data_IF_664003237685
#
_entry.id   IF_664003237685
#
_cell.length_a   1.000
_cell.length_b   1.000
_cell.length_c   1.000
_cell.angle_alpha   90.00
_cell.angle_beta   90.00
_cell.angle_gamma   90.00
#
_symmetry.space_group_name_H-M   'P 1'
#
loop_
_entity.id
_entity.type
_entity.pdbx_description
1 polymer ?
#
# COMPACT_ATOMS: atom_id res chain seq x y z
N UNK A 1 -2.87 15.23 -10.79
CA UNK A 1 -1.35 14.39 -10.84
C UNK A 1 -1.37 15.18 -9.26
N UNK A 2 -1.05 16.81 -9.41
CA UNK A 2 -0.06 17.65 -8.48
C UNK A 2 -0.77 17.64 -6.81
N UNK A 3 -2.30 17.41 -6.94
CA UNK A 3 -3.16 17.16 -6.10
C UNK A 3 -3.45 15.77 -5.38
N UNK A 4 -3.37 14.37 -6.12
CA UNK A 4 -2.89 13.15 -5.78
C UNK A 4 -1.59 12.76 -5.04
N UNK A 5 -0.57 12.94 -5.72
CA UNK A 5 0.94 13.60 -5.05
C UNK A 5 0.75 14.34 -3.15
N UNK A 6 0.85 15.42 -3.27
CA UNK A 6 -0.21 15.67 -2.33
C UNK A 6 -1.05 15.29 -0.86
N UNK A 7 -2.13 14.60 -1.32
CA UNK A 7 -2.37 13.48 -0.85
C UNK A 7 -2.14 12.57 0.04
N UNK A 8 -0.84 11.52 -1.06
CA UNK A 8 0.12 10.69 -0.73
C UNK A 8 1.24 10.81 0.28
N UNK A 9 1.65 12.47 0.02
CA UNK A 9 2.84 12.99 0.57
C UNK A 9 2.25 13.21 2.33
N UNK A 10 0.72 13.50 2.36
CA UNK A 10 0.33 14.35 3.47
C UNK A 10 -0.18 13.51 4.24
N UNK A 11 -1.00 11.90 3.67
CA UNK A 11 -1.41 10.52 4.08
C UNK A 11 0.24 9.98 4.83
N UNK A 12 1.07 9.97 3.98
CA UNK A 12 1.98 9.21 4.66
C UNK A 12 2.62 9.81 5.77
N UNK A 13 2.70 11.38 5.62
CA UNK A 13 3.44 11.86 6.98
C UNK A 13 2.19 11.78 7.93
N UNK A 14 1.03 11.75 7.99
CA UNK A 14 0.08 11.71 9.00
C UNK A 14 0.14 9.62 9.83
N UNK A 15 0.34 9.16 9.15
CA UNK A 15 0.98 7.80 8.99
C UNK A 15 2.48 7.37 9.77
N UNK A 16 3.08 8.06 9.46
CA UNK A 16 4.20 8.30 9.91
C UNK A 16 4.47 8.56 11.69
N UNK A 17 3.41 9.74 11.53
CA UNK A 17 3.47 10.38 12.91
C UNK A 17 2.42 9.63 14.28
N UNK A 18 1.36 8.32 13.46
CA UNK A 18 0.66 7.76 14.29
C UNK A 18 0.79 6.24 13.40
N UNK A 19 1.50 5.60 13.07
CA UNK A 19 1.84 4.13 12.56
C UNK A 19 0.63 2.92 13.32
N UNK A 20 0.05 3.43 14.24
CA UNK A 20 -1.01 2.36 14.91
C UNK A 20 -2.27 3.03 14.68
N UNK A 21 -2.39 4.03 14.34
CA UNK A 21 -4.00 4.82 13.64
C UNK A 21 -4.51 3.77 12.87
N UNK A 22 -5.69 3.44 12.93
CA UNK A 22 -6.50 2.47 11.47
C UNK A 22 -6.84 3.95 10.90
N UNK A 23 -7.29 5.01 11.33
CA UNK A 23 -7.65 5.98 9.93
C UNK A 23 -6.31 6.70 9.65
N UNK A 24 -5.09 6.46 10.27
CA UNK A 24 -4.00 7.42 9.28
C UNK A 24 -3.82 6.37 8.32
N UNK A 25 -3.36 4.83 8.66
CA UNK A 25 -3.24 3.88 7.76
C UNK A 25 -4.28 3.82 6.53
N UNK A 26 -5.52 3.78 6.80
CA UNK A 26 -6.91 3.90 5.28
C UNK A 26 -6.24 5.80 4.80
N UNK A 27 -6.27 6.51 5.30
CA UNK A 27 -5.97 7.87 4.29
C UNK A 27 -4.66 7.67 3.76
N UNK A 28 -3.49 6.96 3.85
CA UNK A 28 -2.44 6.67 3.19
C UNK A 28 -2.80 5.89 2.01
N UNK A 29 -3.59 4.88 2.56
CA UNK A 29 -3.35 3.48 1.66
C UNK A 29 -4.97 4.44 0.35
N UNK A 30 -5.87 5.26 0.80
CA UNK A 30 -6.55 5.66 0.23
C UNK A 30 -5.81 6.60 -1.16
N UNK A 31 -5.19 7.81 -0.28
CA UNK A 31 -4.32 8.45 -1.42
C UNK A 31 -2.58 7.28 -2.18
N UNK A 32 -2.37 6.66 -1.53
CA UNK A 32 -1.49 5.69 -2.57
C UNK A 32 -2.59 5.34 -3.82
N UNK A 33 -3.56 4.78 -3.54
CA UNK A 33 -4.28 4.00 -4.53
C UNK A 33 -4.64 5.16 -5.70
N UNK A 34 -4.88 6.68 -5.33
CA UNK A 34 -5.54 7.41 -5.99
C UNK A 34 -4.25 8.28 -6.95
N UNK A 35 -3.14 8.06 -6.15
CA UNK A 35 -1.89 8.62 -7.15
C UNK A 35 -1.16 7.26 -8.14
N UNK A 36 -1.19 6.24 -7.43
CA UNK A 36 -1.66 4.98 -8.75
C UNK A 36 -2.54 5.20 -9.86
N UNK A 37 -3.29 5.41 -9.51
CA UNK A 37 -4.39 5.94 -10.71
C UNK A 37 -4.10 6.91 -11.86
N UNK A 38 -3.46 7.83 -10.88
CA UNK A 38 -2.99 9.26 -11.81
C UNK A 38 -2.06 8.98 -12.65
N UNK A 39 -0.93 7.95 -11.80
CA UNK A 39 0.57 7.29 -13.01
C UNK A 39 -0.12 6.55 -14.22
N UNK A 40 -0.89 5.33 -13.38
CA UNK A 40 -1.76 4.78 -14.58
C UNK A 40 -2.15 5.49 -15.87
N UNK A 41 -2.86 6.31 -15.60
CA UNK A 41 -3.27 7.40 -16.56
C UNK A 41 -1.98 8.03 -17.19
N UNK A 42 -1.11 8.85 -16.43
CA UNK A 42 0.13 9.16 -17.43
C UNK A 42 0.72 8.75 -18.30
N UNK A 43 1.26 7.12 -17.93
CA UNK A 43 1.59 6.04 -18.99
C UNK A 43 0.50 5.79 -19.74
N UNK A 44 -0.92 6.00 -19.87
CA UNK A 44 -1.70 5.71 -20.89
C UNK A 44 -1.27 7.21 -21.76
N UNK A 45 -1.40 8.09 -21.65
CA UNK A 45 -1.18 9.27 -22.46
C UNK A 45 0.26 8.81 -22.88
N UNK A 46 1.24 8.87 -22.33
CA UNK A 46 2.31 8.47 -23.01
C UNK A 46 2.33 7.56 -23.73
N UNK A 47 1.80 6.57 -23.57
CA UNK A 47 1.48 5.33 -24.83
C UNK A 47 0.84 6.15 -26.06
N UNK A 48 -0.01 6.70 -26.22
CA UNK A 48 -0.60 7.69 -27.04
C UNK A 48 0.30 8.55 -27.69
N UNK A 49 1.35 8.73 -27.73
CA UNK A 49 2.16 9.81 -28.08
C UNK A 49 3.62 9.24 -28.13
N UNK A 50 3.72 9.01 -29.01
CA UNK A 50 5.23 8.45 -29.63
C UNK A 50 6.31 9.00 -29.31
N UNK A 51 6.40 10.41 -29.58
CA UNK A 51 7.55 11.51 -29.32
C UNK A 51 7.93 11.89 -28.14
N UNK A 52 6.34 11.77 -27.09
CA UNK A 52 7.05 12.25 -26.18
C UNK A 52 7.52 11.15 -25.32
N UNK A 53 7.04 9.42 -25.43
CA UNK A 53 7.62 8.09 -25.17
C UNK A 53 9.00 8.14 -25.47
N UNK A 54 9.21 8.91 -26.60
CA UNK A 54 10.80 8.89 -27.06
C UNK A 54 11.62 9.41 -26.75
N UNK A 55 11.41 11.02 -25.69
CA UNK A 55 11.77 11.92 -25.25
C UNK A 55 12.51 11.21 -23.94
N UNK A 56 14.25 11.44 -23.60
CA UNK A 56 14.70 10.59 -23.33
C UNK A 56 14.50 11.33 -21.69
N UNK A 57 13.84 12.43 -21.51
CA UNK A 57 13.66 12.89 -19.84
C UNK A 57 12.66 12.02 -20.03
N UNK A 58 11.71 11.84 -20.26
CA UNK A 58 10.35 10.59 -20.22
C UNK A 58 10.35 9.60 -20.22
N UNK A 59 11.27 8.63 -20.68
CA UNK A 59 11.94 7.88 -20.51
C UNK A 59 12.76 7.08 -19.08
N UNK A 60 13.77 8.56 -18.79
CA UNK A 60 14.08 8.43 -17.21
C UNK A 60 13.10 8.61 -16.63
N UNK A 61 11.90 9.34 -16.62
CA UNK A 61 11.07 9.68 -15.37
C UNK A 61 10.22 8.31 -15.17
N UNK A 62 9.93 8.08 -16.56
CA UNK A 62 8.82 6.33 -16.34
C UNK A 62 9.77 5.19 -16.03
N UNK A 63 10.68 4.88 -16.35
CA UNK A 63 11.92 3.95 -15.45
C UNK A 63 12.01 4.59 -13.98
N UNK A 64 12.42 5.51 -13.46
CA UNK A 64 12.22 6.10 -12.30
C UNK A 64 11.05 5.89 -11.30
N UNK A 65 9.46 5.94 -12.13
CA UNK A 65 8.37 6.03 -11.44
C UNK A 65 8.32 4.55 -11.16
N UNK A 66 8.18 3.61 -12.58
CA UNK A 66 8.49 2.47 -12.56
C UNK A 66 8.95 1.44 -11.13
N UNK A 67 10.33 1.78 -11.18
CA UNK A 67 11.40 1.21 -9.98
C UNK A 67 10.60 2.07 -8.21
N UNK A 68 9.73 3.03 -8.87
CA UNK A 68 9.40 3.53 -7.26
C UNK A 68 7.83 2.59 -7.33
N UNK A 69 7.02 2.43 -8.22
CA UNK A 69 5.89 1.77 -7.75
C UNK A 69 6.11 0.62 -7.58
N UNK A 70 7.25 -0.06 -7.97
CA UNK A 70 8.47 -1.95 -7.27
C UNK A 70 8.35 -1.73 -5.82
N UNK A 71 8.80 -0.58 -5.47
CA UNK A 71 9.47 -0.23 -4.19
C UNK A 71 8.20 0.07 -3.22
N UNK A 72 7.02 0.85 -3.62
CA UNK A 72 6.15 1.10 -2.72
C UNK A 72 5.25 -0.63 -2.55
N UNK A 73 4.53 -0.98 -3.67
CA UNK A 73 4.13 -2.13 -4.01
C UNK A 73 4.92 -3.30 -3.14
N UNK A 74 6.51 -3.45 -2.54
CA UNK A 74 7.40 -4.38 -1.84
C UNK A 74 7.26 -3.81 -0.33
N UNK A 75 6.85 -2.95 -0.13
CA UNK A 75 6.83 -1.87 1.71
C UNK A 75 5.24 -2.36 1.79
N UNK A 76 4.42 -1.99 1.16
CA UNK A 76 3.17 -2.57 1.11
C UNK A 76 2.75 -3.72 2.20
N UNK A 77 3.53 -4.31 1.04
CA UNK A 77 3.54 -5.98 1.18
C UNK A 77 4.03 -6.55 2.65
N UNK A 78 5.19 -6.18 2.59
CA UNK A 78 5.91 -6.27 4.11
C UNK A 78 4.91 -5.72 5.11
N UNK A 79 4.46 -4.55 5.08
CA UNK A 79 3.73 -3.56 6.06
C UNK A 79 2.60 -5.10 6.47
N UNK A 80 2.00 -5.47 5.43
CA UNK A 80 0.57 -6.30 5.51
C UNK A 80 1.06 -7.30 6.10
N UNK A 81 2.59 -8.08 5.56
CA UNK A 81 2.51 -9.69 6.32
C UNK A 81 3.05 -9.19 7.77
N UNK A 82 3.82 -7.78 8.36
CA UNK A 82 3.87 -7.24 9.41
C UNK A 82 2.41 -7.18 10.13
N UNK A 83 1.65 -6.84 10.27
CA UNK A 83 0.44 -6.62 10.38
C UNK A 83 -0.35 -8.28 10.45
N UNK A 84 -0.43 -9.32 9.43
CA UNK A 84 -0.82 -10.15 10.14
C UNK A 84 0.23 -11.14 10.93
N UNK A 85 1.07 -10.92 11.01
CA UNK A 85 1.88 -11.35 12.14
C UNK A 85 1.77 -11.04 13.38
N UNK A 86 1.12 -9.71 13.42
CA UNK A 86 1.02 -9.04 14.93
C UNK A 86 -0.40 -9.63 14.73
N UNK A 87 -1.18 -9.24 14.42
CA UNK A 87 -2.94 -9.34 14.63
C UNK A 87 -2.81 -10.83 14.67
N UNK A 88 -2.39 -12.48 14.37
CA UNK A 88 -2.51 -13.65 14.47
C UNK A 88 -1.63 -13.77 16.45
N UNK A 89 -0.72 -12.69 16.63
CA UNK A 89 -0.21 -13.31 17.96
C UNK A 89 -1.25 -12.26 18.92
N UNK A 90 -1.97 -11.41 18.74
CA UNK A 90 -2.23 -10.89 19.16
C UNK A 90 -4.17 -11.80 19.67
N UNK A 91 -4.41 -12.58 18.52
CA UNK A 91 -5.08 -13.61 19.05
C UNK A 91 -5.09 -14.72 19.58
N UNK A 92 -3.43 -15.55 18.94
CA UNK A 92 -3.39 -16.85 19.96
C UNK A 92 -2.98 -16.64 21.68
N UNK A 93 -3.13 -17.72 21.90
CA UNK A 93 -3.38 -18.22 23.20
C UNK A 93 -1.63 -18.36 23.09
N UNK A 94 -1.03 -17.80 24.35
CA UNK A 94 -1.47 -16.94 26.07
C UNK A 94 -1.74 -15.29 25.47
N UNK A 95 -0.99 -15.30 24.13
CA UNK A 95 -0.79 -14.08 24.07
C UNK A 95 -1.93 -13.24 23.61
N UNK A 96 -2.73 -13.75 23.92
CA UNK A 96 -4.38 -13.07 23.42
C UNK A 96 -4.95 -12.85 24.93
N UNK A 97 -4.58 -12.91 25.79
CA UNK A 97 -5.10 -13.19 27.30
C UNK A 97 -3.87 -11.05 27.46
N UNK A 98 -2.68 -10.87 27.38
CA UNK A 98 -2.17 -10.21 27.42
C UNK A 98 -1.95 -8.98 26.37
N UNK A 99 -2.80 -9.54 24.85
CA UNK A 99 -3.50 -8.34 24.35
C UNK A 99 -4.42 -7.81 24.69
N UNK A 100 -5.28 -8.93 25.66
CA UNK A 100 -6.35 -7.63 25.98
C UNK A 100 -6.13 -6.89 26.81
N UNK A 101 -5.57 -7.39 28.19
CA UNK A 101 -5.44 -7.21 29.90
C UNK A 101 -4.36 -5.57 28.92
N UNK A 102 -3.89 -5.91 28.59
CA UNK A 102 -2.63 -4.58 28.18
C UNK A 102 -3.27 -3.92 26.67
N UNK A 103 -4.15 -3.76 26.47
CA UNK A 103 -5.17 -2.95 25.07
C UNK A 103 -4.11 -3.09 24.25
N UNK A 104 -3.40 -4.45 23.42
CA UNK A 104 -3.00 -4.68 22.02
C UNK A 104 -3.73 -4.42 21.47
N UNK A 105 -4.43 -3.12 20.63
CA UNK A 105 -5.72 -3.44 19.44
C UNK A 105 -4.95 -4.11 17.74
N UNK A 106 -6.22 -4.87 17.33
CA UNK A 106 -5.77 -5.39 15.64
C UNK A 106 -4.83 -3.81 15.37
N UNK A 107 -4.27 -4.82 14.40
CA UNK A 107 -3.52 -3.51 12.74
C UNK A 107 -4.54 -3.16 12.02
N UNK A 108 -4.40 -2.18 11.50
CA UNK A 108 -4.86 -2.14 10.29
C UNK A 108 -3.91 -2.37 8.57
N UNK A 109 -4.69 -3.36 8.23
CA UNK A 109 -3.45 -3.51 7.12
C UNK A 109 -3.68 -2.67 5.95
N UNK A 110 -2.86 -1.84 5.01
CA UNK A 110 -2.77 -1.71 3.48
C UNK A 110 -3.96 -2.27 2.68
N UNK A 111 -4.77 -1.58 1.87
CA UNK A 111 -5.74 -2.19 1.05
C UNK A 111 -4.87 -2.52 0.07
N UNK A 112 -5.07 -4.07 -0.42
CA UNK A 112 -3.79 -4.36 -1.59
C UNK A 112 -4.98 -3.96 -2.70
N UNK A 113 -4.13 -3.95 -3.85
CA UNK A 113 -4.97 -3.49 -5.15
C UNK A 113 -5.23 -4.66 -5.71
N UNK A 114 -5.00 -5.64 -5.66
CA UNK A 114 -4.88 -6.71 -5.98
C UNK A 114 -6.67 -8.10 -5.48
N UNK A 115 -7.64 -7.90 -6.12
CA UNK A 115 -8.81 -8.64 -5.05
C UNK A 115 -8.12 -9.98 -5.70
N UNK A 116 -7.72 -10.94 -6.21
CA UNK A 116 -7.38 -12.18 -6.22
C UNK A 116 -5.96 -12.69 -5.05
N UNK A 117 -5.86 -11.48 -4.22
CA UNK A 117 -4.76 -11.97 -3.27
C UNK A 117 -5.49 -12.18 -1.79
N UNK A 118 -6.63 -11.76 -2.14
CA UNK A 118 -7.62 -11.51 -0.62
C UNK A 118 -8.73 -13.34 -0.88
N UNK A 119 -8.27 -14.17 -2.08
CA UNK A 119 -8.99 -15.52 -2.33
C UNK A 119 -7.72 -15.92 -1.00
N UNK A 120 -8.34 -16.58 0.42
CA UNK A 120 -7.64 -17.70 1.35
C UNK A 120 -7.40 -19.27 0.34
N UNK A 121 -6.50 -19.46 0.79
CA UNK A 121 -6.66 -21.28 -0.58
C UNK A 121 -7.33 -22.17 0.21
N UNK A 122 -8.13 -22.56 -0.58
CA UNK A 122 -9.23 -23.40 0.15
C UNK A 122 -8.75 -25.06 0.50
N UNK A 123 -7.95 -25.18 1.69
CA UNK A 123 -7.65 -26.25 1.55
C UNK A 123 -8.89 -27.42 2.26
N UNK A 124 -9.03 -28.32 1.27
CA UNK A 124 -10.06 -29.22 0.84
C UNK A 124 -9.14 -30.55 1.21
N UNK A 125 -9.10 -30.66 2.65
CA UNK A 125 -8.87 -32.08 3.34
C UNK A 125 -9.74 -32.93 2.43
N UNK A 126 -9.45 -34.46 2.08
CA UNK A 126 -9.83 -35.45 1.85
C UNK A 126 -9.65 -36.25 2.77
#
# INVERSE_FOLDING_TARGET
>A
MTEARTAAVNGLAAAKAAPGSPQAMQQLGGAETQLTQSLGRLFAVAEAYPDLKANQNMMQLSEELSSTENRVAFARQAYNDSVMGYNNRCQMFPSSILANSFGFAAAEPLAMDDPAKREAPKVSFT
#
